data_IF_833611180898
#
_entry.id   IF_833611180898
#
_cell.length_a   1.000
_cell.length_b   1.000
_cell.length_c   1.000
_cell.angle_alpha   90.00
_cell.angle_beta   90.00
_cell.angle_gamma   90.00
#
_symmetry.space_group_name_H-M   'P 1'
#
loop_
_entity.id
_entity.type
_entity.pdbx_description
1 polymer ?
#
# COMPACT_ATOMS: atom_id res chain seq x y z
N UNK A 1 -14.44 -7.54 -7.36
CA UNK A 1 -12.86 -6.95 -7.68
C UNK A 1 -12.11 -6.11 -6.76
N UNK A 2 -10.90 -5.76 -6.13
CA UNK A 2 -10.55 -5.14 -5.27
C UNK A 2 -10.30 -3.24 -6.02
N UNK A 3 -10.81 -2.41 -5.27
CA UNK A 3 -10.89 -1.05 -5.23
C UNK A 3 -10.04 -0.16 -4.71
N UNK A 4 -9.21 0.65 -5.20
CA UNK A 4 -8.32 1.61 -4.63
C UNK A 4 -9.45 2.95 -4.27
N UNK A 5 -9.71 3.29 -2.92
CA UNK A 5 -10.26 4.23 -2.92
C UNK A 5 -9.21 5.76 -3.37
N UNK A 6 -7.98 5.83 -2.90
CA UNK A 6 -6.89 6.77 -3.89
C UNK A 6 -7.25 6.76 -5.20
N UNK A 7 -7.10 5.76 -5.92
CA UNK A 7 -7.13 5.39 -7.43
C UNK A 7 -8.31 5.67 -8.30
N UNK A 8 -9.96 5.59 -7.15
CA UNK A 8 -10.92 6.61 -7.34
C UNK A 8 -10.92 8.10 -7.48
N UNK A 9 -9.76 8.72 -6.36
CA UNK A 9 -9.67 9.82 -6.93
C UNK A 9 -9.76 10.57 -7.83
N UNK A 10 -8.67 9.63 -8.82
CA UNK A 10 -7.99 9.98 -9.95
C UNK A 10 -9.30 10.67 -10.77
N UNK A 11 -10.54 9.89 -10.87
CA UNK A 11 -11.57 9.75 -11.66
C UNK A 11 -12.20 11.01 -11.32
N UNK A 12 -12.71 11.12 -9.69
CA UNK A 12 -13.69 11.96 -9.23
C UNK A 12 -13.68 12.59 -7.59
N UNK A 13 -13.53 13.52 -7.15
CA UNK A 13 -13.57 14.01 -6.03
C UNK A 13 -14.71 12.71 -4.99
N UNK A 14 -13.72 12.22 -3.95
CA UNK A 14 -14.13 10.99 -3.15
C UNK A 14 -14.37 11.76 -1.73
N UNK A 15 -15.63 12.32 -1.47
CA UNK A 15 -15.85 12.58 -0.13
C UNK A 15 -16.25 11.85 1.24
N UNK A 16 -17.01 10.95 0.79
CA UNK A 16 -17.45 9.57 1.38
C UNK A 16 -16.08 9.42 2.49
N UNK A 17 -16.30 9.21 3.97
CA UNK A 17 -15.71 8.08 4.40
C UNK A 17 -15.69 6.30 3.61
N UNK A 18 -14.33 5.71 3.80
CA UNK A 18 -14.72 4.20 3.53
C UNK A 18 -15.70 3.53 3.41
N UNK A 19 -16.39 3.46 4.17
CA UNK A 19 -17.84 2.97 5.30
C UNK A 19 -18.79 3.59 4.76
N UNK A 20 -19.45 4.70 3.88
CA UNK A 20 -20.13 5.63 3.41
C UNK A 20 -20.07 5.34 1.91
N UNK A 21 -18.68 4.96 1.35
CA UNK A 21 -18.76 4.93 -0.20
C UNK A 21 -18.97 3.17 -0.43
N UNK A 22 -18.43 2.38 0.27
CA UNK A 22 -19.02 1.04 0.19
C UNK A 22 -20.57 1.00 0.27
N UNK A 23 -21.16 1.90 1.18
CA UNK A 23 -22.74 1.93 1.31
C UNK A 23 -23.68 2.61 -0.07
N UNK A 24 -23.01 3.54 -0.62
CA UNK A 24 -23.01 4.10 -1.67
C UNK A 24 -23.34 3.28 -3.11
N UNK A 25 -21.33 2.54 -3.00
CA UNK A 25 -21.93 1.46 -4.38
C UNK A 25 -22.84 0.64 -3.94
N UNK A 26 -23.01 -0.40 -2.74
CA UNK A 26 -23.64 -1.19 -2.92
C UNK A 26 -25.52 -0.62 -2.82
N UNK A 27 -25.69 0.60 -2.99
CA UNK A 27 -26.75 1.38 -3.01
C UNK A 27 -27.48 1.71 -4.48
N UNK A 28 -25.71 1.45 -5.54
CA UNK A 28 -25.46 1.19 -6.86
C UNK A 28 -26.02 -0.04 -7.56
N UNK A 29 -26.07 -1.26 -6.43
CA UNK A 29 -26.18 -2.51 -7.05
C UNK A 29 -24.87 -2.78 -7.64
N UNK A 30 -23.55 -2.07 -6.83
CA UNK A 30 -22.45 -3.09 -6.66
C UNK A 30 -22.25 -3.27 -5.53
N UNK A 31 -22.48 -4.38 -5.01
CA UNK A 31 -22.28 -4.84 -3.61
C UNK A 31 -20.91 -4.73 -3.41
N UNK A 32 -20.44 -4.01 -2.13
CA UNK A 32 -19.19 -3.22 -1.78
C UNK A 32 -18.76 -3.37 -0.44
N UNK A 33 -17.88 -4.53 0.03
CA UNK A 33 -17.44 -4.52 1.46
C UNK A 33 -16.10 -3.58 1.53
N UNK A 34 -15.72 -3.70 2.42
CA UNK A 34 -14.45 -2.45 3.22
C UNK A 34 -13.25 -3.86 3.24
N UNK A 35 -11.90 -3.87 2.97
CA UNK A 35 -11.10 -4.67 2.77
C UNK A 35 -10.95 -4.89 3.93
N UNK A 36 -10.05 -5.63 4.61
CA UNK A 36 -9.63 -5.56 6.10
C UNK A 36 -8.49 -5.04 6.46
N UNK A 37 -8.04 -4.29 6.05
CA UNK A 37 -6.91 -3.40 6.28
C UNK A 37 -7.35 -2.28 7.53
N UNK A 38 -6.99 -1.72 8.42
CA UNK A 38 -7.36 -1.40 9.62
C UNK A 38 -7.45 0.46 9.34
N UNK A 39 -8.43 1.04 9.70
CA UNK A 39 -8.83 2.35 9.48
C UNK A 39 -7.87 3.34 9.89
N UNK A 40 -7.14 2.63 11.39
CA UNK A 40 -6.27 3.24 12.17
C UNK A 40 -5.52 2.49 12.71
N UNK A 41 -4.46 3.30 13.28
CA UNK A 41 -2.98 2.10 13.99
C UNK A 41 -3.03 3.43 15.27
N UNK A 42 -3.65 3.53 16.40
CA UNK A 42 -2.91 4.62 17.46
C UNK A 42 -1.70 4.23 17.59
N UNK A 43 -0.60 5.00 17.68
CA UNK A 43 0.66 5.22 17.88
C UNK A 43 1.62 4.50 17.44
N UNK A 44 1.22 3.91 16.17
CA UNK A 44 2.10 3.72 14.75
C UNK A 44 2.56 5.14 14.10
N UNK A 45 3.54 5.17 13.87
CA UNK A 45 4.23 6.45 13.65
C UNK A 45 5.05 6.48 11.86
N UNK A 46 5.51 7.38 11.72
CA UNK A 46 6.26 7.28 10.43
C UNK A 46 8.30 7.53 11.11
N UNK A 47 8.76 6.47 11.84
CA UNK A 47 9.98 6.66 12.59
C UNK A 47 11.53 6.74 11.26
N UNK A 48 12.49 6.75 11.70
CA UNK A 48 13.94 6.46 10.96
C UNK A 48 14.79 5.98 12.00
N UNK A 49 15.17 4.94 10.99
CA UNK A 49 16.15 3.96 11.73
C UNK A 49 17.30 4.96 11.39
N UNK A 50 17.80 5.52 12.75
CA UNK A 50 19.72 6.36 12.76
C UNK A 50 20.43 5.11 12.26
N UNK A 51 20.42 4.38 13.07
CA UNK A 51 21.76 3.36 13.51
C UNK A 51 21.33 1.92 13.58
N UNK A 52 22.12 1.02 13.00
CA UNK A 52 22.06 -0.68 13.23
C UNK A 52 23.39 -1.06 13.65
N UNK A 53 22.86 -2.01 15.40
CA UNK A 53 24.03 -2.40 15.77
C UNK A 53 23.54 -4.19 15.71
N UNK A 54 24.62 -4.88 15.65
CA UNK A 54 24.63 -6.82 16.28
C UNK A 54 23.89 -6.82 17.48
N UNK A 55 23.44 -7.78 17.81
CA UNK A 55 22.59 -7.84 19.32
C UNK A 55 24.26 -8.48 19.78
N UNK A 56 24.37 -8.42 20.98
CA UNK A 56 25.69 -9.01 21.97
C UNK A 56 25.59 -10.33 21.80
N UNK A 57 24.13 -10.48 22.50
CA UNK A 57 24.05 -11.83 22.66
C UNK A 57 22.98 -13.00 21.61
N UNK A 58 22.58 -12.13 20.83
CA UNK A 58 21.85 -13.52 19.44
C UNK A 58 22.18 -12.30 17.89
N UNK A 59 22.74 -13.93 17.63
CA UNK A 59 23.13 -13.54 16.10
C UNK A 59 22.47 -12.90 15.10
N UNK A 60 20.84 -13.29 15.15
CA UNK A 60 20.09 -12.86 14.48
C UNK A 60 19.09 -11.25 14.80
N UNK A 61 19.73 -10.78 15.60
CA UNK A 61 19.27 -9.74 16.39
C UNK A 61 19.72 -8.40 16.05
N UNK A 62 19.27 -7.23 15.78
CA UNK A 62 20.01 -6.22 15.72
C UNK A 62 19.10 -4.70 16.96
N UNK A 63 20.38 -4.03 17.19
CA UNK A 63 20.12 -3.15 18.36
C UNK A 63 19.72 -2.01 17.33
N UNK A 64 18.99 -1.12 17.09
CA UNK A 64 18.35 -0.13 16.57
C UNK A 64 17.81 0.99 16.66
N UNK A 65 18.40 2.00 16.76
CA UNK A 65 18.52 3.39 16.90
C UNK A 65 17.04 4.15 16.33
N UNK A 66 16.18 4.44 17.01
CA UNK A 66 14.74 4.83 15.96
C UNK A 66 14.32 6.14 16.33
N UNK A 67 14.57 7.62 15.38
CA UNK A 67 14.00 8.74 15.67
C UNK A 67 12.65 8.80 15.42
N UNK A 68 11.67 9.12 16.29
CA UNK A 68 10.47 9.28 16.32
C UNK A 68 10.04 11.02 15.63
N UNK A 69 11.06 11.51 15.60
CA UNK A 69 10.75 13.64 15.24
C UNK A 69 10.86 13.97 16.40
N UNK A 70 11.30 13.46 17.76
CA UNK A 70 10.83 14.12 18.81
C UNK A 70 12.16 13.79 19.73
N UNK A 71 12.39 12.41 19.77
CA UNK A 71 13.55 11.66 20.53
C UNK A 71 13.70 9.97 19.60
N UNK A 72 14.78 9.85 20.15
CA UNK A 72 15.32 8.69 19.74
C UNK A 72 14.84 7.17 20.86
N UNK A 73 14.89 6.39 20.41
CA UNK A 73 14.29 4.79 20.95
C UNK A 73 15.27 3.90 20.63
N UNK A 74 15.95 3.26 20.91
CA UNK A 74 16.73 1.71 21.07
C UNK A 74 15.27 0.70 21.43
N UNK A 75 15.28 -0.15 20.23
CA UNK A 75 14.35 -1.02 19.74
C UNK A 75 15.49 -1.97 19.03
N UNK A 76 14.74 -3.01 19.68
CA UNK A 76 15.41 -4.63 19.19
C UNK A 76 14.46 -5.45 17.85
N UNK A 77 15.24 -5.49 16.89
CA UNK A 77 14.61 -5.99 15.48
C UNK A 77 15.34 -7.46 15.03
N UNK A 78 14.40 -8.01 14.59
CA UNK A 78 14.97 -9.11 13.61
C UNK A 78 14.83 -9.71 12.37
N UNK A 79 14.21 -8.51 11.65
CA UNK A 79 13.95 -8.70 10.29
C UNK A 79 15.66 -8.31 9.59
N UNK A 80 15.50 -9.38 8.72
CA UNK A 80 16.77 -9.52 7.66
C UNK A 80 16.95 -7.99 7.16
N UNK A 81 16.26 -7.32 6.64
CA UNK A 81 15.98 -5.98 5.45
C UNK A 81 15.85 -4.59 6.59
N UNK A 82 16.65 -4.57 7.81
CA UNK A 82 16.55 -3.25 8.56
C UNK A 82 18.13 -3.08 8.54
N UNK A 83 17.80 -1.73 8.26
CA UNK A 83 19.15 -0.69 8.07
C UNK A 83 19.02 0.40 8.43
N UNK A 84 20.09 0.86 8.20
CA UNK A 84 20.25 3.02 8.70
C UNK A 84 19.69 3.58 7.40
N UNK A 85 18.89 5.01 7.51
CA UNK A 85 18.98 5.36 6.96
C UNK A 85 17.10 5.49 6.23
N UNK A 86 16.56 4.05 6.84
CA UNK A 86 15.15 3.68 6.54
C UNK A 86 13.75 4.43 7.37
N UNK A 87 12.83 4.97 6.42
CA UNK A 87 11.67 5.35 7.30
C UNK A 87 10.61 3.77 7.62
N UNK A 88 10.01 4.00 8.27
CA UNK A 88 9.77 2.67 9.01
C UNK A 88 8.23 2.99 9.84
N UNK A 89 7.47 2.11 9.51
CA UNK A 89 6.11 2.02 10.23
C UNK A 89 6.57 1.67 11.94
N UNK A 90 6.55 2.68 12.49
CA UNK A 90 7.12 2.57 14.06
C UNK A 90 6.03 2.76 15.44
N UNK A 91 5.76 1.16 15.58
CA UNK A 91 4.84 1.27 17.12
C UNK A 91 5.63 1.86 18.54
N UNK A 92 5.07 2.78 19.07
CA UNK A 92 5.59 3.37 20.08
C UNK A 92 5.19 2.66 21.66
N UNK A 93 5.95 2.61 22.66
CA UNK A 93 5.27 1.86 23.38
C UNK A 93 3.42 2.54 23.99
N UNK A 94 3.09 1.88 24.32
CA UNK A 94 1.25 1.93 24.37
C UNK A 94 0.47 1.58 23.41
N UNK A 95 0.81 1.83 22.40
CA UNK A 95 0.40 1.24 21.03
C UNK A 95 -0.68 0.00 21.06
N UNK A 96 -1.79 -0.47 20.62
CA UNK A 96 -2.45 -1.66 20.38
C UNK A 96 -1.94 -2.13 18.84
N UNK A 97 -1.64 -2.95 18.57
CA UNK A 97 -1.35 -3.43 17.04
C UNK A 97 -3.17 -4.05 16.65
N UNK A 98 -3.21 -5.02 15.46
CA UNK A 98 -3.77 -5.96 15.03
C UNK A 98 -3.31 -7.69 16.13
N UNK A 99 -4.74 -8.51 16.09
CA UNK A 99 -4.72 -9.23 16.75
C UNK A 99 -4.94 -8.83 18.87
N UNK A 100 -4.94 -7.29 18.92
CA UNK A 100 -4.93 -7.33 20.66
C UNK A 100 -3.30 -7.10 20.89
N UNK A 101 -2.80 -7.22 19.77
CA UNK A 101 -1.23 -6.85 20.16
C UNK A 101 -0.94 -5.65 20.88
N UNK A 102 -0.61 -5.60 22.23
CA UNK A 102 -0.12 -4.43 22.92
C UNK A 102 1.87 -4.37 23.22
N UNK A 103 2.12 -2.94 22.48
CA UNK A 103 3.27 -2.65 22.65
C UNK A 103 3.84 -1.99 24.19
N UNK A 104 4.71 -2.91 24.53
CA UNK A 104 5.37 -2.35 25.92
C UNK A 104 6.57 -2.54 25.98
N UNK A 105 7.50 -1.58 27.37
CA UNK A 105 9.20 -1.77 26.99
C UNK A 105 9.61 -3.52 27.51
N UNK A 106 10.13 -3.96 26.58
CA UNK A 106 10.65 -5.05 26.53
C UNK A 106 12.38 -5.62 27.03
N UNK A 107 12.76 -6.47 27.46
CA UNK A 107 14.28 -7.06 27.54
C UNK A 107 14.40 -7.85 26.84
N UNK A 108 14.54 -7.78 25.97
CA UNK A 108 14.90 -8.99 25.03
C UNK A 108 16.65 -9.57 24.87
N UNK A 109 16.96 -10.78 25.80
CA UNK A 109 18.06 -10.95 25.81
C UNK A 109 19.33 -10.01 26.34
N UNK A 110 18.63 -9.58 27.11
CA UNK A 110 19.22 -8.59 28.05
C UNK A 110 19.41 -7.06 27.49
N UNK A 111 19.13 -6.69 26.37
CA UNK A 111 18.85 -5.40 25.99
C UNK A 111 17.42 -5.31 25.68
N UNK A 112 17.15 -3.60 26.09
CA UNK A 112 15.74 -2.64 26.40
C UNK A 112 15.16 -2.59 24.99
N UNK A 113 14.18 -2.94 24.72
CA UNK A 113 13.47 -2.03 23.76
C UNK A 113 12.37 -1.59 23.91
N UNK A 114 12.16 -0.35 23.22
CA UNK A 114 11.14 0.35 24.08
C UNK A 114 10.84 0.78 22.71
N UNK A 115 9.59 0.00 21.66
CA UNK A 115 8.66 -0.35 20.66
C UNK A 115 9.07 -1.58 19.71
N UNK A 116 8.12 -0.93 18.39
CA UNK A 116 8.49 -2.19 17.52
C UNK A 116 8.66 -2.03 16.43
N UNK A 117 9.66 -1.93 15.33
CA UNK A 117 9.22 -1.58 14.00
C UNK A 117 8.56 -2.70 13.12
N UNK A 118 7.38 -2.30 12.25
CA UNK A 118 6.63 -3.33 11.91
C UNK A 118 6.85 -3.77 10.53
N UNK A 119 6.71 -4.90 10.38
CA UNK A 119 5.77 -5.64 9.07
C UNK A 119 4.41 -5.30 8.65
N UNK A 120 4.12 -5.45 7.21
CA UNK A 120 2.99 -5.78 6.78
C UNK A 120 1.77 -6.20 7.45
N UNK A 121 2.66 -7.31 7.42
CA UNK A 121 1.58 -8.54 8.65
C UNK A 121 0.98 -8.20 9.71
N UNK A 122 2.15 -7.30 10.53
CA UNK A 122 1.61 -6.99 12.13
C UNK A 122 0.65 -5.75 12.18
N UNK A 123 0.83 -5.22 10.93
CA UNK A 123 -0.13 -3.86 10.21
C UNK A 123 -1.87 -4.22 10.36
N UNK A 124 -1.46 -5.61 9.79
CA UNK A 124 -2.61 -6.38 9.05
C UNK A 124 -3.11 -5.84 7.61
N UNK A 125 -1.71 -5.47 7.09
CA UNK A 125 -1.85 -4.15 5.51
C UNK A 125 -1.85 -5.78 4.92
N UNK A 126 -0.61 -6.49 5.02
CA UNK A 126 -1.19 -7.68 3.83
C UNK A 126 -0.45 -8.95 4.69
N UNK A 127 -0.17 -9.81 4.28
CA UNK A 127 0.14 -11.68 4.71
C UNK A 127 1.53 -11.49 4.47
N UNK A 128 2.57 -10.53 3.80
CA UNK A 128 4.08 -9.93 3.71
C UNK A 128 4.46 -10.08 5.33
N UNK A 129 5.66 -11.02 5.29
CA UNK A 129 6.05 -11.04 6.99
C UNK A 129 7.37 -11.61 6.83
N UNK A 130 7.90 -11.63 5.73
CA UNK A 130 9.62 -11.37 5.69
C UNK A 130 10.16 -10.52 5.92
N UNK A 131 10.51 -9.14 6.71
CA UNK A 131 10.48 -8.45 7.08
C UNK A 131 10.23 -6.77 7.11
N UNK A 132 10.94 -6.26 7.79
CA UNK A 132 9.99 -4.63 8.07
C UNK A 132 9.75 -4.21 7.08
N UNK A 133 8.54 -3.29 6.80
CA UNK A 133 8.07 -2.61 6.02
C UNK A 133 8.83 -1.25 5.92
N UNK A 134 9.57 -0.93 4.86
CA UNK A 134 10.05 0.42 4.33
C UNK A 134 9.52 1.11 3.95
N UNK A 135 9.42 2.59 4.53
CA UNK A 135 8.74 3.04 3.43
C UNK A 135 9.59 4.16 2.68
N UNK A 136 8.84 5.25 1.83
CA UNK A 136 9.42 6.08 0.92
C UNK A 136 10.23 6.82 1.89
N UNK A 137 11.22 7.62 1.08
CA UNK A 137 12.18 8.75 2.07
C UNK A 137 11.21 9.88 1.64
N UNK A 138 10.52 10.12 1.34
CA UNK A 138 9.67 11.57 1.33
C UNK A 138 8.48 12.06 2.54
N UNK A 139 8.21 11.31 3.19
CA UNK A 139 7.45 10.75 4.09
C UNK A 139 7.73 11.57 5.48
N UNK A 140 6.94 12.55 6.25
CA UNK A 140 7.59 13.13 7.21
C UNK A 140 7.44 12.69 8.21
N UNK A 141 8.50 12.76 9.17
CA UNK A 141 9.20 12.37 10.37
C UNK A 141 8.21 12.27 11.18
N UNK A 142 7.85 11.60 12.18
CA UNK A 142 6.50 11.30 13.80
C UNK A 142 5.58 11.41 13.57
N UNK A 143 4.86 11.62 12.01
CA UNK A 143 3.56 11.68 11.74
C UNK A 143 2.87 10.13 12.16
N UNK A 144 1.40 10.54 12.04
CA UNK A 144 0.90 9.20 12.12
C UNK A 144 0.36 8.05 10.72
N UNK A 145 1.19 7.43 10.80
CA UNK A 145 1.15 6.29 9.49
C UNK A 145 0.29 6.38 9.08
N UNK A 146 -0.72 5.71 9.58
CA UNK A 146 -2.01 5.49 8.68
C UNK A 146 -2.74 7.15 7.68
N UNK A 147 -2.24 7.99 8.45
CA UNK A 147 -2.63 9.49 8.15
C UNK A 147 -2.05 9.70 7.07
N UNK A 148 -0.41 9.21 6.92
CA UNK A 148 0.42 9.67 5.62
C UNK A 148 0.48 9.00 4.63
N UNK A 149 0.38 7.85 5.14
CA UNK A 149 0.90 6.77 4.33
C UNK A 149 -0.47 5.12 3.96
N UNK A 150 -0.60 5.12 5.18
CA UNK A 150 -1.62 3.78 5.15
C UNK A 150 -3.14 3.91 4.71
N UNK A 151 -3.14 4.99 4.17
CA UNK A 151 -4.82 5.37 3.66
C UNK A 151 -4.45 4.62 1.93
N UNK A 152 -3.42 4.44 1.56
CA UNK A 152 -3.04 3.51 0.14
C UNK A 152 -3.12 2.38 0.30
N UNK A 153 -3.45 1.50 1.28
CA UNK A 153 -4.04 0.42 1.76
C UNK A 153 -5.77 -0.11 1.59
N UNK A 154 -6.22 1.12 1.91
CA UNK A 154 -7.94 1.19 1.99
C UNK A 154 -8.15 1.20 0.56
N UNK A 155 -8.94 0.02 0.92
CA UNK A 155 -9.84 -0.72 -0.51
C UNK A 155 -11.25 -1.26 -0.80
N UNK A 156 -11.75 -1.11 -1.35
CA UNK A 156 -13.33 -2.23 -1.43
C UNK A 156 -12.82 -3.34 -2.21
N UNK A 157 -13.42 -4.44 -1.34
CA UNK A 157 -14.25 -5.36 -2.83
C UNK A 157 -15.59 -5.32 -2.81
N UNK A 158 -15.33 -5.52 -4.00
CA UNK A 158 -16.57 -5.42 -5.09
C UNK A 158 -17.00 -6.75 -5.91
N UNK A 159 -18.36 -7.11 -5.12
CA UNK A 159 -19.05 -8.42 -6.25
C UNK A 159 -20.07 -7.52 -7.42
N UNK A 160 -18.81 -8.19 -8.90
CA UNK A 160 -19.32 -7.39 -9.83
C UNK A 160 -20.23 -8.71 -10.82
N UNK A 161 -21.49 -8.03 -10.77
CA UNK A 161 -22.50 -9.24 -11.69
C UNK A 161 -22.22 -9.14 -13.44
N UNK A 162 -22.11 -10.53 -13.61
CA UNK A 162 -21.59 -10.46 -15.11
C UNK A 162 -22.45 -9.70 -16.02
N UNK A 163 -23.99 -8.75 -15.38
CA UNK A 163 -24.44 -7.94 -16.42
C UNK A 163 -23.87 -7.02 -16.40
N UNK A 164 -22.56 -6.53 -15.50
CA UNK A 164 -22.37 -4.92 -14.95
C UNK A 164 -20.59 -5.47 -15.62
N UNK A 165 -20.18 -5.88 -16.81
CA UNK A 165 -18.62 -5.73 -17.10
C UNK A 165 -18.09 -4.56 -17.34
N UNK A 166 -18.87 -3.65 -17.37
CA UNK A 166 -18.47 -2.23 -17.48
C UNK A 166 -17.66 -1.63 -15.98
N UNK A 167 -18.06 -2.30 -14.84
CA UNK A 167 -17.58 -1.97 -13.46
C UNK A 167 -16.71 -2.83 -12.83
N UNK A 168 -15.82 -3.61 -14.30
CA UNK A 168 -14.78 -4.18 -13.86
C UNK A 168 -13.31 -3.52 -13.92
N UNK A 169 -13.56 -2.00 -13.95
CA UNK A 169 -12.77 -1.14 -13.65
C UNK A 169 -12.82 0.07 -12.90
N UNK A 170 -11.70 0.50 -11.85
CA UNK A 170 -11.96 1.66 -11.36
C UNK A 170 -12.35 2.55 -12.14
N UNK A 171 -11.95 3.02 -13.41
CA UNK A 171 -12.84 3.88 -14.37
C UNK A 171 -14.42 3.63 -15.01
N UNK A 172 -14.91 2.72 -14.69
CA UNK A 172 -15.94 2.12 -14.52
C UNK A 172 -16.88 2.58 -12.89
N UNK A 173 -16.52 1.98 -12.18
CA UNK A 173 -17.01 2.31 -10.89
C UNK A 173 -17.14 3.90 -10.50
N UNK A 174 -16.21 4.72 -10.92
CA UNK A 174 -16.03 5.96 -10.81
C UNK A 174 -16.88 6.97 -11.49
N UNK A 175 -17.15 5.96 -13.01
CA UNK A 175 -18.53 7.07 -13.71
C UNK A 175 -19.52 6.39 -13.33
N UNK A 176 -20.14 5.46 -12.30
CA UNK A 176 -21.39 5.04 -11.67
C UNK A 176 -21.44 6.25 -10.53
N UNK A 177 -20.41 6.39 -9.97
CA UNK A 177 -20.37 7.17 -8.42
C UNK A 177 -20.53 8.31 -9.02
N UNK A 178 -19.76 8.75 -10.07
CA UNK A 178 -20.22 9.93 -10.45
C UNK A 178 -21.51 10.66 -10.74
N UNK A 179 -21.93 9.74 -11.32
CA UNK A 179 -23.70 9.32 -12.07
C UNK A 179 -24.49 10.18 -11.18
N UNK A 180 -24.38 8.73 -9.65
CA UNK A 180 -25.38 8.75 -8.73
C UNK A 180 -24.92 10.30 -7.77
N UNK A 181 -23.90 10.92 -7.67
CA UNK A 181 -23.61 11.93 -6.43
C UNK A 181 -23.47 13.24 -7.02
N UNK A 182 -24.00 13.42 -8.69
CA UNK A 182 -24.18 14.36 -9.68
C UNK A 182 -22.26 15.41 -9.49
N UNK A 183 -21.43 13.86 -9.24
CA UNK A 183 -19.94 14.97 -9.28
C UNK A 183 -19.48 14.83 -11.00
N UNK A 184 -18.28 15.95 -11.05
CA UNK A 184 -18.19 15.60 -12.01
C UNK A 184 -16.98 14.40 -12.50
N UNK A 185 -17.15 13.64 -13.15
CA UNK A 185 -15.99 12.76 -13.66
C UNK A 185 -15.01 13.05 -14.78
N UNK A 186 -13.78 12.73 -14.78
CA UNK A 186 -12.70 12.91 -15.32
C UNK A 186 -12.19 11.78 -15.89
N UNK A 187 -12.04 10.93 -16.95
CA UNK A 187 -11.22 9.83 -17.26
C UNK A 187 -10.01 10.25 -17.30
N UNK A 188 -9.00 9.10 -17.53
CA UNK A 188 -7.77 9.46 -17.56
C UNK A 188 -7.40 9.29 -19.08
N UNK A 189 -6.87 10.27 -19.72
CA UNK A 189 -6.50 9.96 -21.13
C UNK A 189 -5.02 10.02 -21.18
N UNK A 190 -4.82 8.82 -21.44
CA UNK A 190 -3.16 8.35 -21.62
C UNK A 190 -2.43 9.13 -23.33
N UNK A 191 -2.02 10.27 -22.58
CA UNK A 191 -0.87 10.45 -24.17
C UNK A 191 -0.47 9.41 -24.89
N UNK A 192 -0.30 9.58 -25.70
CA UNK A 192 0.68 8.76 -27.22
C UNK A 192 2.05 8.84 -27.08
N UNK A 193 2.35 7.48 -26.66
CA UNK A 193 3.54 7.46 -26.46
C UNK A 193 4.55 7.47 -27.60
N UNK A 194 5.59 8.54 -27.26
CA UNK A 194 6.43 8.72 -28.73
C UNK A 194 7.40 7.29 -28.71
N UNK A 195 7.48 6.99 -30.04
CA UNK A 195 8.13 5.56 -30.52
C UNK A 195 9.22 5.71 -30.61
N UNK A 196 10.07 5.72 -30.00
CA UNK A 196 11.76 6.03 -30.38
C UNK A 196 12.80 4.69 -30.95
N UNK A 197 12.45 3.83 -31.05
CA UNK A 197 12.51 2.19 -31.62
C UNK A 197 12.06 2.11 -32.81
N UNK A 198 13.34 2.24 -34.24
CA UNK A 198 12.48 1.61 -35.62
C UNK A 198 12.49 0.43 -35.69
N UNK A 199 12.37 -0.44 -34.87
CA UNK A 199 12.44 -1.73 -34.66
C UNK A 199 10.37 -2.63 -34.69
N UNK A 200 10.83 -3.58 -35.68
CA UNK A 200 9.18 -3.97 -35.82
C UNK A 200 9.08 -5.69 -35.43
N UNK A 201 8.05 -6.17 -35.03
CA UNK A 201 7.98 -7.28 -34.85
C UNK A 201 7.05 -7.53 -35.84
N UNK A 202 7.48 -8.88 -36.73
CA UNK A 202 6.82 -9.62 -37.61
C UNK A 202 5.57 -10.43 -36.71
N UNK A 203 4.72 -10.15 -37.02
CA UNK A 203 2.88 -10.67 -36.55
C UNK A 203 2.73 -11.36 -38.07
N UNK A 204 2.09 -12.34 -37.57
CA UNK A 204 1.50 -13.42 -38.27
C UNK A 204 0.35 -14.01 -37.55
N UNK A 205 -1.09 -13.34 -38.26
CA UNK A 205 -2.22 -14.08 -37.36
C UNK A 205 -2.95 -15.20 -38.29
N UNK A 206 -3.20 -16.37 -37.77
CA UNK A 206 -3.48 -17.43 -38.73
C UNK A 206 -5.06 -17.61 -38.43
N UNK A 207 -5.66 -16.88 -37.78
CA UNK A 207 -7.09 -17.04 -37.54
C UNK A 207 -7.77 -15.24 -37.56
N UNK A 208 -7.83 -14.56 -38.03
CA UNK A 208 -8.32 -13.56 -37.90
C UNK A 208 -9.67 -13.23 -37.20
N UNK A 209 -10.42 -14.57 -37.74
CA UNK A 209 -11.92 -15.03 -36.93
C UNK A 209 -11.71 -14.56 -35.43
N UNK A 210 -10.65 -15.50 -34.92
CA UNK A 210 -10.66 -15.76 -33.98
C UNK A 210 -9.58 -14.67 -32.76
N UNK A 211 -9.37 -13.94 -33.81
CA UNK A 211 -8.36 -13.11 -33.22
C UNK A 211 -8.23 -11.96 -33.74
N UNK A 212 -9.30 -10.80 -34.37
CA UNK A 212 -9.14 -9.54 -34.87
C UNK A 212 -8.39 -8.21 -35.18
N UNK A 213 -7.84 -8.57 -33.99
CA UNK A 213 -6.90 -7.52 -33.38
C UNK A 213 -5.66 -8.19 -32.87
N UNK A 214 -4.43 -8.03 -33.07
CA UNK A 214 -3.03 -7.90 -31.89
C UNK A 214 -2.36 -7.12 -32.22
N UNK A 215 -1.53 -6.46 -31.32
CA UNK A 215 -0.79 -5.26 -31.20
C UNK A 215 0.67 -6.04 -30.58
N UNK A 216 1.22 -5.36 -31.18
CA UNK A 216 2.90 -5.94 -30.63
C UNK A 216 3.96 -4.85 -30.36
N UNK A 217 4.38 -4.54 -29.01
CA UNK A 217 5.41 -3.57 -28.28
C UNK A 217 6.78 -4.06 -28.38
N UNK A 218 8.09 -3.31 -28.73
CA UNK A 218 9.20 -3.70 -28.11
C UNK A 218 9.27 -2.43 -27.04
N UNK A 219 9.88 -2.98 -26.11
CA UNK A 219 10.40 -1.85 -25.28
C UNK A 219 11.84 -2.31 -24.67
N UNK A 220 12.92 -1.25 -24.95
CA UNK A 220 14.22 -1.45 -24.41
C UNK A 220 14.95 -1.00 -23.47
N UNK A 221 16.08 -1.28 -23.25
CA UNK A 221 16.77 -0.85 -21.88
C UNK A 221 16.11 -0.82 -20.23
N UNK A 222 15.29 -2.04 -20.08
CA UNK A 222 14.50 -2.29 -19.34
C UNK A 222 15.47 -3.21 -18.64
N UNK A 223 15.67 -2.36 -16.65
CA UNK A 223 16.08 -3.10 -16.08
C UNK A 223 15.16 -4.30 -14.98
N UNK A 224 15.59 -5.54 -14.55
CA UNK A 224 14.35 -6.31 -14.03
C UNK A 224 14.81 -5.76 -12.62
N UNK A 225 13.84 -5.61 -11.96
CA UNK A 225 13.43 -5.03 -10.16
C UNK A 225 12.56 -5.39 -10.07
N UNK A 226 12.62 -5.59 -8.27
CA UNK A 226 11.40 -5.38 -7.13
C UNK A 226 10.41 -4.56 -7.67
N UNK A 227 9.10 -4.75 -7.83
CA UNK A 227 7.85 -3.95 -8.01
C UNK A 227 8.23 -2.48 -6.79
N UNK A 228 7.67 -1.40 -7.68
CA UNK A 228 7.99 0.09 -6.76
C UNK A 228 6.63 0.36 -6.01
#
# INVERSE_FOLDING_TARGET
MIVSIDWLREFLEVKESPNELADTLSNLGLEAELNSVPLSLPGVIVGKVESTEKHPNADKLKICIVNDGQKTHQVICGAPNVDSEQLIPFATVGSILPGNLKIKKANIRGVESNGMICSEHELNISDEHEGIMVLPKDLPLGKDFMEVYGKKFISLELDVTPNRPDAFSHQGVARDLACMTNRKFSPVVAEPIKVKVNESLKISMESSDDCPRYIGGIIKGVSIGPVS
#
